data_IF_658315434083
#
_entry.id   IF_658315434083
#
_cell.length_a   1.000
_cell.length_b   1.000
_cell.length_c   1.000
_cell.angle_alpha   90.00
_cell.angle_beta   90.00
_cell.angle_gamma   90.00
#
_symmetry.space_group_name_H-M   'P 1'
#
loop_
_entity.id
_entity.type
_entity.pdbx_description
1 polymer ?
#
# COMPACT_ATOMS: atom_id res chain seq x y z
N UNK A 1 12.94 3.10 -18.64
CA UNK A 1 11.82 2.83 -19.11
C UNK A 1 10.76 2.14 -18.65
N UNK A 2 9.66 3.08 -17.83
CA UNK A 2 8.92 2.47 -16.15
C UNK A 2 7.80 1.79 -17.28
N UNK A 3 7.54 0.89 -16.63
CA UNK A 3 5.73 0.43 -16.97
C UNK A 3 4.55 1.27 -16.84
N UNK A 4 4.54 1.86 -18.30
CA UNK A 4 3.28 2.58 -18.32
C UNK A 4 2.69 1.95 -18.97
N UNK A 5 1.42 1.42 -19.26
CA UNK A 5 0.46 1.05 -20.13
C UNK A 5 0.41 1.74 -21.70
N UNK A 6 0.66 0.96 -22.31
CA UNK A 6 -0.32 1.88 -23.56
C UNK A 6 -1.69 2.03 -23.54
N UNK A 7 -1.95 3.22 -23.16
CA UNK A 7 -3.64 3.94 -23.18
C UNK A 7 -3.60 4.20 -24.99
N UNK A 8 -4.38 3.41 -25.23
CA UNK A 8 -4.63 3.63 -26.58
C UNK A 8 -5.33 4.84 -26.35
N UNK A 9 -5.20 6.30 -27.18
CA UNK A 9 -5.82 7.22 -26.74
C UNK A 9 -7.36 7.40 -27.20
N UNK A 10 -8.40 7.36 -26.76
CA UNK A 10 -9.45 8.42 -26.85
C UNK A 10 -9.34 9.72 -26.22
N UNK A 11 -10.02 10.39 -27.24
CA UNK A 11 -10.14 12.01 -27.18
C UNK A 11 -10.87 12.18 -26.21
N UNK A 12 -11.44 13.11 -25.45
CA UNK A 12 -12.04 13.34 -24.93
C UNK A 12 -11.62 14.84 -23.72
N UNK A 13 -12.29 16.05 -24.03
CA UNK A 13 -11.71 16.90 -23.85
C UNK A 13 -12.94 17.27 -22.37
N UNK A 14 -11.88 17.95 -21.32
CA UNK A 14 -12.76 17.88 -20.62
C UNK A 14 -12.43 19.10 -19.84
N UNK A 15 -12.30 20.47 -19.92
CA UNK A 15 -11.89 21.58 -19.18
C UNK A 15 -12.55 21.60 -18.34
N UNK A 16 -11.62 21.45 -16.92
CA UNK A 16 -11.88 22.29 -15.48
C UNK A 16 -11.00 23.49 -15.22
N UNK A 17 -11.49 24.76 -15.37
CA UNK A 17 -10.89 25.62 -14.24
C UNK A 17 -10.84 25.31 -12.77
N UNK A 18 -10.08 25.26 -11.74
CA UNK A 18 -9.92 25.19 -10.80
C UNK A 18 -9.10 26.26 -10.41
N UNK A 19 -10.29 26.63 -9.25
CA UNK A 19 -10.04 28.73 -8.81
C UNK A 19 -9.95 27.46 -7.57
N UNK A 20 -8.91 28.08 -6.53
CA UNK A 20 -8.30 27.83 -5.50
C UNK A 20 -9.16 28.67 -4.25
N UNK A 21 -9.43 28.12 -3.11
CA UNK A 21 -9.64 29.38 -1.82
C UNK A 21 -8.68 28.76 -1.00
N UNK A 22 -8.24 29.89 -0.28
CA UNK A 22 -7.54 30.30 0.69
C UNK A 22 -7.78 29.39 1.52
N UNK A 23 -6.29 29.41 2.47
CA UNK A 23 -6.03 29.46 3.68
C UNK A 23 -6.85 29.13 4.76
N UNK A 24 -7.10 27.89 5.71
CA UNK A 24 -7.59 27.89 7.27
C UNK A 24 -7.01 27.26 8.19
N UNK A 25 -6.78 28.55 9.01
CA UNK A 25 -6.05 27.80 10.25
C UNK A 25 -6.31 27.14 11.27
N UNK A 26 -4.97 26.63 12.14
CA UNK A 26 -5.04 25.62 12.63
C UNK A 26 -5.82 25.83 14.20
N UNK A 27 -6.88 25.35 14.60
CA UNK A 27 -7.47 25.35 15.67
C UNK A 27 -6.55 23.67 16.57
N UNK A 28 -6.69 24.42 18.03
CA UNK A 28 -5.70 23.36 18.92
C UNK A 28 -6.65 22.01 19.22
N UNK A 29 -6.04 21.01 19.09
CA UNK A 29 -6.43 19.59 19.46
C UNK A 29 -7.01 19.49 20.80
N UNK A 30 -7.96 19.38 21.12
CA UNK A 30 -8.82 19.22 22.69
C UNK A 30 -8.11 18.26 23.31
N UNK A 31 -7.62 18.15 24.23
CA UNK A 31 -7.45 16.78 25.12
C UNK A 31 -8.44 16.43 25.58
N UNK A 32 -7.88 14.70 25.26
CA UNK A 32 -9.04 13.74 26.33
C UNK A 32 -9.52 13.93 27.30
N UNK A 33 -10.43 14.52 27.84
CA UNK A 33 -11.13 13.73 29.30
C UNK A 33 -11.95 12.39 29.16
N UNK A 34 -11.91 12.20 30.09
CA UNK A 34 -12.02 10.66 30.15
C UNK A 34 -14.06 10.27 29.72
N UNK A 35 -14.12 9.65 29.04
CA UNK A 35 -15.23 8.86 28.26
C UNK A 35 -15.90 7.83 28.80
N UNK A 36 -17.04 7.98 29.58
CA UNK A 36 -17.69 7.01 29.64
C UNK A 36 -18.37 6.29 28.78
N UNK A 37 -17.83 4.84 29.07
CA UNK A 37 -18.67 4.28 27.94
C UNK A 37 -20.14 4.33 27.70
N UNK A 38 -20.71 5.14 26.39
CA UNK A 38 -21.87 5.25 25.94
C UNK A 38 -22.64 3.93 25.59
N UNK A 39 -23.28 3.22 25.33
CA UNK A 39 -24.10 1.62 25.04
C UNK A 39 -24.32 2.89 23.54
N UNK A 40 -24.25 2.72 22.80
CA UNK A 40 -24.57 2.85 21.06
C UNK A 40 -25.25 1.56 20.53
N UNK A 41 -26.45 1.96 20.58
CA UNK A 41 -27.26 0.83 20.10
C UNK A 41 -27.77 1.62 18.17
N UNK A 42 -27.29 0.82 17.62
CA UNK A 42 -27.96 1.44 16.18
C UNK A 42 -28.93 0.80 15.89
N UNK A 43 -29.85 0.96 15.94
CA UNK A 43 -31.41 0.37 15.30
C UNK A 43 -31.12 0.65 13.77
N UNK A 44 -31.19 -0.23 12.92
CA UNK A 44 -31.57 -0.64 11.83
C UNK A 44 -32.25 -0.96 11.28
N UNK A 45 -33.51 0.26 10.58
CA UNK A 45 -34.90 0.01 10.19
C UNK A 45 -34.83 -0.73 9.49
N UNK A 46 -34.71 -2.06 8.95
CA UNK A 46 -35.08 -2.84 8.31
C UNK A 46 -36.37 -3.59 8.31
N UNK A 47 -36.90 -3.70 6.99
CA UNK A 47 -38.82 -4.00 7.06
C UNK A 47 -38.89 -5.07 7.35
N UNK A 48 -37.92 -6.09 7.20
CA UNK A 48 -37.75 -7.41 8.40
C UNK A 48 -36.01 -8.00 8.72
N UNK A 49 -36.10 -7.52 9.69
CA UNK A 49 -34.70 -8.09 10.24
C UNK A 49 -34.47 -9.31 10.42
N UNK A 50 -33.48 -9.87 9.15
CA UNK A 50 -33.03 -11.42 9.90
C UNK A 50 -32.06 -11.26 10.58
N UNK A 51 -31.48 -10.87 11.00
CA UNK A 51 -30.25 -10.98 11.92
C UNK A 51 -30.25 -9.64 13.08
N UNK A 52 -29.36 -9.82 14.13
CA UNK A 52 -29.26 -8.67 14.98
C UNK A 52 -27.86 -8.67 15.09
N UNK A 53 -26.90 -7.89 15.60
CA UNK A 53 -25.38 -7.91 16.13
C UNK A 53 -25.23 -7.24 17.16
N UNK A 54 -25.44 -7.57 18.36
CA UNK A 54 -24.97 -7.02 19.12
C UNK A 54 -23.60 -6.68 19.84
N UNK A 55 -22.58 -5.57 20.18
CA UNK A 55 -21.56 -5.50 20.15
C UNK A 55 -21.02 -5.22 21.48
N UNK A 56 -20.45 -5.72 22.56
CA UNK A 56 -20.37 -5.72 23.97
C UNK A 56 -18.72 -5.88 24.29
N UNK A 57 -18.12 -4.41 24.35
CA UNK A 57 -17.06 -4.13 24.98
C UNK A 57 -16.41 -4.55 26.10
N UNK A 58 -17.52 -4.99 26.79
CA UNK A 58 -17.18 -5.20 28.55
C UNK A 58 -17.27 -6.84 28.48
N UNK A 59 -17.15 -7.63 27.03
CA UNK A 59 -17.26 -9.40 27.11
C UNK A 59 -15.42 -9.83 26.93
N UNK A 60 -15.61 -10.67 27.82
CA UNK A 60 -13.72 -11.43 27.92
C UNK A 60 -13.80 -11.57 26.06
N UNK A 61 -12.67 -11.05 25.81
CA UNK A 61 -11.95 -11.47 24.77
C UNK A 61 -12.13 -13.19 24.21
N UNK A 62 -12.69 -13.69 22.83
CA UNK A 62 -12.54 -14.57 22.29
C UNK A 62 -10.80 -15.21 22.68
N UNK A 63 -10.37 -14.53 21.54
CA UNK A 63 -8.88 -14.47 21.17
C UNK A 63 -8.52 -13.18 20.80
N UNK A 64 -6.66 -13.20 20.72
CA UNK A 64 -6.19 -12.02 20.72
C UNK A 64 -5.92 -12.11 18.82
N UNK A 65 -5.86 -11.18 18.55
CA UNK A 65 -6.33 -10.48 17.19
C UNK A 65 -4.76 -10.69 16.78
N UNK A 66 -4.17 -11.46 15.89
CA UNK A 66 -2.62 -11.93 15.25
C UNK A 66 -2.26 -10.19 14.54
N UNK A 67 -1.43 -9.51 14.80
CA UNK A 67 -0.84 -8.51 13.93
C UNK A 67 -0.88 -8.50 12.53
N UNK A 68 -0.51 -9.72 12.00
CA UNK A 68 -0.48 -10.12 10.47
C UNK A 68 -1.64 -9.97 9.64
N UNK A 69 -2.85 -9.63 10.69
CA UNK A 69 -4.41 -9.60 10.05
C UNK A 69 -4.37 -8.28 9.46
N UNK A 70 -3.77 -7.21 9.95
CA UNK A 70 -3.28 -5.60 9.24
C UNK A 70 -2.10 -5.56 8.29
N UNK A 71 -2.33 -6.85 7.83
CA UNK A 71 -1.18 -7.05 6.57
C UNK A 71 -1.83 -5.89 5.29
N UNK A 72 -1.07 -5.75 4.09
CA UNK A 72 -1.01 -5.23 3.03
C UNK A 72 -0.67 -5.91 1.83
N UNK A 73 -0.64 -5.75 0.62
CA UNK A 73 -0.38 -5.79 -0.72
C UNK A 73 0.30 -5.26 -1.46
N UNK A 74 1.79 -5.37 -1.90
CA UNK A 74 2.30 -4.82 -2.97
C UNK A 74 2.50 -5.84 -4.35
N UNK A 75 2.53 -5.12 -5.53
CA UNK A 75 2.59 -6.01 -6.80
C UNK A 75 3.30 -4.64 -7.81
N UNK A 76 4.08 -5.66 -8.30
CA UNK A 76 4.33 -5.12 -9.46
C UNK A 76 3.46 -4.63 -10.61
N UNK A 77 2.69 -3.77 -10.42
CA UNK A 77 1.40 -3.25 -10.92
C UNK A 77 1.41 -1.55 -11.26
N UNK A 78 1.25 -1.06 -12.55
CA UNK A 78 1.19 0.47 -12.76
C UNK A 78 2.39 1.14 -11.83
N UNK A 79 2.31 2.02 -10.49
CA UNK A 79 3.32 2.68 -10.31
C UNK A 79 3.40 2.82 -8.86
N UNK A 80 3.03 1.35 -8.35
CA UNK A 80 2.71 0.51 -6.97
C UNK A 80 4.70 0.13 -6.80
N UNK A 81 5.38 -0.25 -7.55
CA UNK A 81 6.95 -0.20 -7.38
C UNK A 81 7.68 0.41 -7.97
N UNK A 82 7.54 0.87 -9.21
CA UNK A 82 8.19 2.11 -9.68
C UNK A 82 7.63 3.21 -9.78
N UNK A 83 7.91 3.83 -9.27
CA UNK A 83 7.61 5.03 -9.19
C UNK A 83 6.20 5.50 -7.91
N UNK A 84 6.76 4.39 -7.42
CA UNK A 84 5.50 4.31 -5.66
C UNK A 84 6.73 4.03 -4.71
N UNK A 85 7.16 3.12 -4.17
CA UNK A 85 8.10 2.57 -3.34
C UNK A 85 9.32 2.37 -3.74
N UNK A 86 9.91 2.81 -4.78
CA UNK A 86 10.82 2.69 -5.35
C UNK A 86 10.79 3.66 -6.59
N UNK A 87 11.74 4.78 -6.30
CA UNK A 87 11.85 5.77 -7.43
C UNK A 87 13.18 6.36 -7.30
N UNK A 88 14.44 6.17 -7.53
CA UNK A 88 15.48 6.58 -7.25
C UNK A 88 15.31 8.06 -7.46
N UNK A 89 14.85 8.75 -8.43
CA UNK A 89 14.99 9.97 -8.88
C UNK A 89 14.08 10.89 -7.94
N UNK A 90 13.02 10.57 -7.26
CA UNK A 90 12.39 11.14 -5.97
C UNK A 90 13.55 12.06 -4.93
N UNK A 91 12.70 13.25 -5.22
CA UNK A 91 13.11 14.28 -4.48
C UNK A 91 13.43 13.26 -2.29
N UNK A 92 12.43 12.97 -2.56
CA UNK A 92 12.43 12.06 -0.91
C UNK A 92 13.30 10.32 -0.84
N UNK A 93 13.88 10.28 -2.12
CA UNK A 93 14.43 9.17 -1.93
C UNK A 93 15.73 8.98 -1.27
N UNK A 94 15.63 8.00 -0.49
CA UNK A 94 17.18 7.18 0.06
C UNK A 94 18.12 6.82 -0.73
N UNK A 95 19.71 6.44 -0.20
CA UNK A 95 20.17 5.48 -0.90
C UNK A 95 20.12 4.68 -1.18
N UNK A 96 18.97 4.15 -1.23
CA UNK A 96 18.57 3.24 -2.03
C UNK A 96 17.79 3.29 -2.86
N UNK A 97 17.30 4.19 -3.00
CA UNK A 97 15.69 4.96 -4.00
C UNK A 97 14.67 4.49 -3.60
N UNK A 98 14.41 3.95 -2.04
CA UNK A 98 13.08 4.35 -1.63
C UNK A 98 12.55 5.49 -1.52
N UNK A 99 10.76 5.56 -1.55
CA UNK A 99 10.58 6.99 -0.87
C UNK A 99 10.50 6.83 0.48
N UNK A 100 10.75 8.38 1.02
CA UNK A 100 10.72 8.46 1.79
C UNK A 100 9.25 8.51 2.85
N UNK A 101 8.93 9.49 1.59
CA UNK A 101 7.20 10.06 2.16
C UNK A 101 6.07 8.56 1.63
N UNK A 102 6.29 7.66 1.06
CA UNK A 102 5.96 6.52 1.13
C UNK A 102 5.91 5.88 2.55
N UNK A 103 7.32 5.82 2.56
CA UNK A 103 7.52 4.75 4.02
C UNK A 103 7.00 5.22 5.28
N UNK A 104 6.98 6.83 4.81
CA UNK A 104 6.01 7.48 6.56
C UNK A 104 4.75 7.20 6.38
N UNK A 105 3.80 7.04 5.35
CA UNK A 105 2.83 7.00 5.27
C UNK A 105 2.52 4.89 5.31
N UNK A 106 3.40 4.69 5.13
CA UNK A 106 3.36 3.03 5.37
C UNK A 106 3.13 3.10 6.93
N UNK A 107 3.98 3.49 7.48
CA UNK A 107 4.41 3.67 8.91
C UNK A 107 2.99 4.09 9.79
N UNK A 108 2.36 5.34 9.20
CA UNK A 108 0.80 5.94 9.52
C UNK A 108 -0.17 5.17 9.91
N UNK A 109 -0.24 4.17 8.46
CA UNK A 109 -1.33 3.62 8.26
C UNK A 109 -1.07 1.88 9.30
N UNK A 110 -0.14 1.72 9.88
CA UNK A 110 0.44 0.82 10.41
C UNK A 110 -0.01 -0.45 9.95
N UNK A 111 0.67 -0.53 8.86
CA UNK A 111 1.33 -1.96 8.20
C UNK A 111 1.77 -3.03 9.25
N UNK A 112 1.36 -4.16 9.01
CA UNK A 112 2.69 -5.03 10.27
C UNK A 112 3.32 -6.37 9.14
N UNK A 113 2.41 -6.92 7.80
CA UNK A 113 2.93 -7.68 6.83
C UNK A 113 3.01 -7.34 5.58
N UNK A 114 3.58 -7.34 4.61
CA UNK A 114 3.10 -7.40 3.33
C UNK A 114 3.71 -7.92 2.04
N UNK A 115 2.24 -8.66 1.27
CA UNK A 115 2.67 -9.77 0.44
C UNK A 115 3.74 -8.76 -1.18
N UNK A 116 4.89 -9.66 -1.21
CA UNK A 116 5.68 -9.25 -1.90
C UNK A 116 5.63 -10.43 -3.27
N UNK A 117 6.45 -10.36 -4.87
CA UNK A 117 5.83 -9.19 -5.33
C UNK A 117 4.41 -9.12 -5.82
N UNK A 118 3.62 -9.89 -5.78
CA UNK A 118 2.25 -10.01 -6.10
C UNK A 118 1.34 -11.08 -6.24
N UNK A 119 0.66 -10.50 -6.83
CA UNK A 119 -0.59 -11.50 -7.86
C UNK A 119 -0.27 -12.21 -9.16
N UNK A 120 -0.81 -11.12 -10.24
CA UNK A 120 -1.20 -11.65 -11.25
C UNK A 120 0.65 -11.79 -11.90
N UNK A 121 1.48 -11.02 -11.31
CA UNK A 121 3.45 -10.73 -11.47
C UNK A 121 3.70 -11.90 -11.13
N UNK A 122 3.55 -12.69 -10.18
CA UNK A 122 4.10 -13.64 -9.76
C UNK A 122 4.20 -14.93 -10.73
N UNK A 123 3.15 -14.91 -11.96
CA UNK A 123 2.72 -16.34 -12.81
C UNK A 123 4.24 -16.03 -13.92
N UNK A 124 4.46 -15.43 -13.85
CA UNK A 124 5.77 -15.17 -15.11
C UNK A 124 7.13 -14.96 -14.17
N UNK A 125 7.11 -14.23 -12.81
CA UNK A 125 8.29 -13.92 -12.40
C UNK A 125 9.24 -14.89 -11.99
N UNK A 126 10.61 -14.87 -12.42
CA UNK A 126 11.90 -15.40 -12.23
C UNK A 126 12.23 -14.47 -10.47
N UNK A 127 12.39 -15.05 -9.46
CA UNK A 127 13.22 -13.98 -8.42
C UNK A 127 14.60 -14.27 -8.36
N UNK A 128 15.44 -15.27 -8.95
CA UNK A 128 16.82 -15.05 -9.12
C UNK A 128 17.11 -13.73 -10.72
N UNK A 129 16.14 -13.33 -11.20
CA UNK A 129 16.73 -12.33 -11.97
C UNK A 129 16.80 -11.05 -11.20
N UNK A 130 16.19 -10.64 -10.23
CA UNK A 130 16.32 -9.77 -8.99
C UNK A 130 17.68 -9.79 -7.79
N UNK A 131 18.23 -10.64 -8.12
CA UNK A 131 19.15 -11.02 -6.97
C UNK A 131 20.49 -10.16 -7.80
N UNK A 132 21.34 -9.96 -6.92
CA UNK A 132 23.23 -9.32 -6.71
C UNK A 132 22.77 -8.01 -7.68
N UNK A 133 24.19 -7.71 -8.46
CA UNK A 133 24.16 -5.80 -8.56
C UNK A 133 23.20 -5.82 -10.02
N UNK A 134 22.71 -4.54 -9.58
CA UNK A 134 21.44 -4.29 -10.80
C UNK A 134 21.33 -4.10 -12.08
N UNK A 135 22.62 -3.42 -12.16
CA UNK A 135 23.63 -3.83 -13.64
C UNK A 135 24.02 -4.63 -14.37
N UNK A 136 23.74 -6.12 -13.47
CA UNK A 136 23.68 -7.06 -14.06
C UNK A 136 22.25 -8.27 -14.18
N UNK A 137 21.50 -7.53 -13.99
CA UNK A 137 20.03 -8.08 -13.37
C UNK A 137 18.94 -7.68 -14.95
N UNK A 138 18.80 -9.05 -15.54
CA UNK A 138 18.12 -9.09 -16.79
C UNK A 138 16.66 -8.40 -16.82
N UNK A 139 16.66 -7.46 -18.23
CA UNK A 139 15.32 -6.93 -18.54
C UNK A 139 14.57 -8.25 -18.94
N UNK A 140 12.93 -8.29 -18.19
CA UNK A 140 12.06 -9.23 -18.80
C UNK A 140 10.66 -8.60 -19.31
N UNK A 141 10.18 -9.37 -20.23
CA UNK A 141 8.68 -8.83 -20.29
C UNK A 141 7.96 -9.48 -19.20
N UNK A 142 7.05 -8.51 -18.75
CA UNK A 142 5.90 -8.72 -17.70
C UNK A 142 5.08 -9.02 -18.81
N UNK A 143 4.08 -10.47 -18.86
CA UNK A 143 3.01 -11.20 -19.36
C UNK A 143 1.59 -10.27 -19.01
N UNK A 144 1.55 -10.06 -17.20
CA UNK A 144 0.43 -9.94 -16.56
C UNK A 144 0.16 -8.48 -17.13
N UNK A 145 0.75 -7.92 -17.34
CA UNK A 145 0.94 -6.01 -17.28
C UNK A 145 1.02 -5.78 -18.70
N UNK A 146 1.52 -6.73 -19.37
CA UNK A 146 2.47 -6.23 -20.71
C UNK A 146 3.46 -4.99 -20.27
N UNK A 147 4.28 -5.01 -19.25
CA UNK A 147 5.20 -4.03 -19.71
C UNK A 147 6.75 -4.60 -19.64
N UNK A 148 7.66 -3.68 -19.60
CA UNK A 148 8.83 -4.07 -18.95
C UNK A 148 9.18 -4.32 -17.48
N UNK A 149 9.70 -5.43 -17.14
CA UNK A 149 10.12 -5.19 -15.34
C UNK A 149 11.49 -5.10 -15.64
N UNK A 150 12.51 -4.64 -15.27
CA UNK A 150 13.37 -3.74 -15.06
C UNK A 150 14.54 -4.79 -13.51
N UNK A 151 14.09 -5.17 -13.58
CA UNK A 151 14.35 -6.03 -11.53
C UNK A 151 15.27 -5.12 -10.49
N UNK A 152 15.13 -4.02 -10.88
CA UNK A 152 15.59 -2.82 -10.31
C UNK A 152 15.28 -3.07 -8.87
N UNK A 153 13.88 -3.19 -8.75
CA UNK A 153 13.66 -3.85 -7.66
C UNK A 153 13.32 -5.06 -6.84
N UNK A 154 14.49 -5.98 -6.56
CA UNK A 154 14.30 -7.35 -6.33
C UNK A 154 13.67 -7.77 -4.88
N UNK A 155 13.97 -9.33 -4.44
CA UNK A 155 13.74 -9.70 -3.37
C UNK A 155 14.70 -9.31 -2.15
N UNK A 156 15.86 -9.00 -2.82
CA UNK A 156 17.11 -8.32 -1.49
C UNK A 156 16.46 -6.73 -0.79
N UNK A 157 16.18 -6.05 -2.35
CA UNK A 157 15.74 -4.97 -2.51
C UNK A 157 14.25 -4.46 -1.36
N UNK A 158 13.35 -5.17 -1.44
CA UNK A 158 12.12 -5.61 -0.59
C UNK A 158 12.51 -6.25 0.61
N UNK A 159 13.66 -6.71 0.82
CA UNK A 159 13.55 -6.80 2.47
C UNK A 159 13.91 -5.36 3.21
N UNK A 160 15.15 -4.74 2.67
CA UNK A 160 15.80 -3.53 2.88
C UNK A 160 14.34 -2.38 3.20
N UNK A 161 13.25 -2.22 2.26
CA UNK A 161 12.30 -1.60 2.21
C UNK A 161 11.46 -1.76 3.52
N UNK A 162 11.26 -3.30 4.07
CA UNK A 162 10.52 -4.01 4.97
C UNK A 162 11.26 -3.36 6.38
N UNK A 163 12.46 -3.56 6.57
CA UNK A 163 12.89 -3.47 7.59
C UNK A 163 13.29 -1.67 8.19
N UNK A 164 12.96 -1.03 7.02
CA UNK A 164 12.56 0.48 6.88
C UNK A 164 11.22 0.92 7.09
N UNK A 165 10.41 0.10 6.99
CA UNK A 165 9.18 0.32 6.87
C UNK A 165 8.40 -0.91 7.97
N UNK A 166 9.42 -1.32 8.87
CA UNK A 166 9.02 -2.08 9.87
C UNK A 166 7.77 -3.30 9.94
N UNK A 167 7.74 -3.92 8.98
CA UNK A 167 6.81 -4.73 8.50
C UNK A 167 7.26 -6.13 7.84
N UNK A 168 6.88 -7.30 8.35
CA UNK A 168 7.05 -8.58 8.14
C UNK A 168 6.78 -8.76 6.13
N UNK A 169 7.51 -9.96 5.94
CA UNK A 169 7.12 -9.87 4.61
C UNK A 169 6.39 -11.57 4.79
N UNK A 170 5.59 -11.42 3.33
CA UNK A 170 5.19 -12.59 3.25
C UNK A 170 5.54 -12.82 1.39
N UNK A 171 6.62 -13.79 1.20
CA UNK A 171 6.75 -13.73 -0.23
C UNK A 171 5.79 -14.89 -1.30
N UNK A 172 5.11 -14.32 -2.00
CA UNK A 172 4.61 -15.29 -3.07
C UNK A 172 5.63 -15.78 -4.20
N UNK A 173 5.24 -16.80 -4.65
CA UNK A 173 6.12 -17.69 -5.25
C UNK A 173 5.57 -18.81 -6.55
#
# INVERSE_FOLDING_TARGET
RRCIPLMTTHNSQYSAETTHPDKQESSPVPTAAGTTASNVSTTVNATTPDASIALNADATPVADVPPRLFGSFVEHLGRCVYGGIYEPSHPTADENGFRQDVLDLVKELGVTCVRYPGGNFVSNYNWEDGIGPRENRPMRRDLAWHCTETNEMGIDDFYRWSQKAGTEIMLAV
#
